data_IF_335426739119
#
_entry.id   IF_335426739119
#
_cell.length_a   1.000
_cell.length_b   1.000
_cell.length_c   1.000
_cell.angle_alpha   90.00
_cell.angle_beta   90.00
_cell.angle_gamma   90.00
#
_symmetry.space_group_name_H-M   'P 1'
#
loop_
_entity.id
_entity.type
_entity.pdbx_description
1 polymer ?
#
# COMPACT_ATOMS: atom_id res chain seq x y z
N UNK A 1 26.89 0.83 9.18
CA UNK A 1 25.80 0.03 8.52
C UNK A 1 25.53 -0.35 7.13
N UNK A 2 25.91 -1.69 6.64
CA UNK A 2 25.84 -1.56 5.33
C UNK A 2 24.49 -1.66 4.86
N UNK A 3 23.97 -1.23 3.28
CA UNK A 3 23.05 -0.61 2.85
C UNK A 3 21.68 -1.95 3.00
N UNK A 4 22.07 -3.28 2.99
CA UNK A 4 21.30 -4.34 2.88
C UNK A 4 20.74 -5.04 4.39
N UNK A 5 21.56 -4.63 4.99
CA UNK A 5 21.00 -4.46 6.34
C UNK A 5 19.74 -3.33 6.85
N UNK A 6 20.42 -2.04 6.60
CA UNK A 6 19.51 -0.90 6.75
C UNK A 6 18.48 -0.89 5.88
N UNK A 7 18.20 -1.31 4.60
CA UNK A 7 16.93 -1.80 4.04
C UNK A 7 16.51 -2.98 5.08
N UNK A 8 16.77 -3.73 5.15
CA UNK A 8 16.21 -4.81 6.27
C UNK A 8 15.25 -4.41 7.57
N UNK A 9 16.41 -3.44 7.87
CA UNK A 9 15.61 -3.22 9.37
C UNK A 9 14.84 -1.92 8.85
N UNK A 10 14.55 -1.00 7.97
CA UNK A 10 13.58 -0.09 7.41
C UNK A 10 12.67 -0.52 7.01
N UNK A 11 12.12 -1.81 6.21
CA UNK A 11 11.61 -2.58 6.02
C UNK A 11 10.62 -3.25 6.59
N UNK A 12 10.82 -3.76 8.40
CA UNK A 12 10.54 -4.09 9.36
C UNK A 12 9.87 -2.74 9.87
N UNK A 13 10.18 -1.32 10.34
CA UNK A 13 9.64 -0.24 10.92
C UNK A 13 8.57 -0.39 9.98
N UNK A 14 8.45 0.06 8.30
CA UNK A 14 7.51 0.28 7.28
C UNK A 14 6.56 -0.71 7.82
N UNK A 15 6.64 -2.27 8.25
CA UNK A 15 5.62 -3.11 7.99
C UNK A 15 4.71 -3.38 9.86
N UNK A 16 5.49 -2.54 10.99
CA UNK A 16 5.23 -2.87 11.78
C UNK A 16 4.56 -1.15 12.08
N UNK A 17 4.83 -0.36 11.27
CA UNK A 17 3.66 0.79 11.24
C UNK A 17 2.96 1.23 10.59
N UNK A 18 3.00 0.88 9.19
CA UNK A 18 2.57 1.04 8.42
C UNK A 18 2.68 2.29 7.60
N UNK A 19 2.47 2.33 6.59
CA UNK A 19 3.03 3.27 5.28
C UNK A 19 2.98 4.65 5.54
N UNK A 20 2.16 5.03 6.96
CA UNK A 20 2.97 5.98 7.44
C UNK A 20 4.41 6.49 8.08
N UNK A 21 4.92 5.34 8.16
CA UNK A 21 6.18 5.51 8.69
C UNK A 21 7.19 5.64 7.44
N UNK A 22 6.89 6.05 5.90
CA UNK A 22 7.76 6.42 4.96
C UNK A 22 7.94 7.98 4.98
N UNK A 23 7.00 8.61 5.54
CA UNK A 23 7.49 9.64 5.71
C UNK A 23 8.29 10.21 7.37
N UNK A 24 7.92 9.62 8.34
CA UNK A 24 9.01 9.85 9.49
C UNK A 24 10.32 9.30 9.03
N UNK A 25 10.63 7.64 8.43
CA UNK A 25 11.75 7.79 7.87
C UNK A 25 12.31 8.50 7.02
N UNK A 26 11.55 9.00 6.22
CA UNK A 26 12.30 10.07 5.01
C UNK A 26 12.95 11.56 5.80
N UNK A 27 12.59 11.77 6.79
CA UNK A 27 13.08 12.79 7.49
C UNK A 27 14.09 12.44 8.03
N UNK A 28 14.73 11.86 8.56
CA UNK A 28 15.48 10.96 9.41
C UNK A 28 16.95 11.57 8.92
N UNK A 29 17.11 11.40 7.56
CA UNK A 29 18.44 11.64 6.86
C UNK A 29 17.96 11.42 5.39
N UNK A 30 19.09 12.22 4.59
CA UNK A 30 19.12 11.84 2.85
C UNK A 30 19.32 10.47 2.42
N UNK A 31 20.02 9.66 3.05
CA UNK A 31 20.26 8.07 2.99
C UNK A 31 18.75 7.26 3.18
N UNK A 32 17.99 7.67 3.75
CA UNK A 32 16.91 6.93 4.61
C UNK A 32 15.85 7.30 3.66
N UNK A 33 15.91 8.23 3.52
CA UNK A 33 14.80 8.62 2.33
C UNK A 33 15.16 8.23 0.67
N UNK A 34 16.42 8.17 0.31
CA UNK A 34 16.71 7.40 -1.11
C UNK A 34 16.36 6.30 -0.64
N UNK A 35 16.44 5.07 0.24
CA UNK A 35 16.27 3.64 0.42
C UNK A 35 14.89 3.61 0.13
N UNK A 36 13.61 4.40 1.28
CA UNK A 36 12.33 4.25 1.34
C UNK A 36 12.12 4.74 0.11
N UNK A 37 11.81 5.81 -0.47
CA UNK A 37 11.42 6.17 -1.80
C UNK A 37 12.12 5.46 -2.79
N UNK A 38 12.52 4.77 -2.82
CA UNK A 38 13.35 3.58 -4.17
C UNK A 38 11.59 2.54 -4.59
N UNK A 39 11.23 2.43 -5.60
CA UNK A 39 10.48 1.77 -6.19
C UNK A 39 10.24 0.24 -5.35
N UNK A 40 12.11 -0.37 -5.91
CA UNK A 40 11.91 -1.45 -5.13
C UNK A 40 11.65 -1.83 -3.79
N UNK A 41 12.13 -1.12 -3.01
CA UNK A 41 11.77 -1.32 -1.44
C UNK A 41 9.99 -0.78 -1.36
N UNK A 42 9.36 0.17 -1.92
CA UNK A 42 8.17 0.07 -1.94
C UNK A 42 7.21 -1.23 -2.05
N UNK A 43 7.71 -1.23 -3.26
CA UNK A 43 7.04 -3.02 -4.23
C UNK A 43 7.66 -4.27 -2.50
N UNK A 44 8.21 -4.25 -2.64
CA UNK A 44 8.78 -5.13 -1.40
C UNK A 44 7.81 -4.79 -0.37
N UNK A 45 8.13 -3.89 0.44
CA UNK A 45 6.95 -3.53 1.49
C UNK A 45 5.58 -4.12 1.73
N UNK A 46 4.84 -3.47 0.07
CA UNK A 46 3.25 -3.94 -0.08
C UNK A 46 3.33 -5.60 -0.46
N UNK A 47 4.33 -6.09 -1.36
CA UNK A 47 4.10 -7.45 -0.98
C UNK A 47 4.65 -7.96 0.15
N UNK A 48 5.17 -7.85 0.99
CA UNK A 48 5.58 -8.30 2.39
C UNK A 48 4.45 -8.01 3.18
N UNK A 49 3.55 -7.29 2.69
CA UNK A 49 2.32 -7.23 3.86
C UNK A 49 1.08 -8.13 3.35
N UNK A 50 1.19 -7.88 2.00
CA UNK A 50 0.27 -9.06 1.02
C UNK A 50 0.32 -10.60 1.84
N UNK A 51 1.38 -11.04 1.87
CA UNK A 51 1.73 -12.07 2.18
C UNK A 51 1.82 -11.99 3.89
N UNK A 52 1.42 -11.75 4.67
CA UNK A 52 1.01 -11.59 6.15
C UNK A 52 -0.64 -11.06 6.47
N UNK A 53 -1.10 -10.80 5.14
CA UNK A 53 -2.81 -10.95 5.90
C UNK A 53 -3.49 -11.80 4.86
N UNK A 54 -2.49 -12.62 3.95
CA UNK A 54 -3.43 -13.74 2.90
C UNK A 54 -2.26 -14.82 2.81
N UNK A 55 -2.50 -16.18 3.16
CA UNK A 55 -2.37 -17.07 2.78
C UNK A 55 -2.41 -17.59 1.38
N UNK A 56 -1.60 -17.13 0.63
CA UNK A 56 -2.03 -17.19 -1.12
C UNK A 56 -1.83 -19.02 -1.52
N UNK A 57 -1.58 -20.02 0.05
CA UNK A 57 -1.02 -21.31 -0.77
C UNK A 57 -2.90 -22.11 -1.00
N UNK A 58 -3.38 -20.94 -0.19
CA UNK A 58 -5.18 -21.52 -0.05
C UNK A 58 -6.00 -21.32 -1.19
N UNK A 59 -5.03 -20.68 -2.43
CA UNK A 59 -6.09 -20.20 -3.48
C UNK A 59 -5.86 -20.66 -4.84
N UNK A 60 -6.11 -20.58 -5.70
CA UNK A 60 -5.85 -21.44 -7.06
C UNK A 60 -4.28 -20.34 -7.65
N UNK A 61 -3.67 -20.71 -8.77
CA UNK A 61 -2.81 -19.40 -8.97
C UNK A 61 -3.40 -18.74 -10.09
N UNK A 62 -4.63 -18.74 -10.80
CA UNK A 62 -5.47 -17.67 -11.19
C UNK A 62 -5.68 -16.57 -9.88
N UNK A 63 -6.45 -16.91 -8.83
CA UNK A 63 -6.82 -16.14 -8.16
C UNK A 63 -5.32 -15.55 -7.61
N UNK A 64 -4.44 -15.55 -7.56
CA UNK A 64 -2.93 -15.25 -6.88
C UNK A 64 -2.85 -14.30 -8.28
N UNK A 65 -2.81 -14.68 -9.34
CA UNK A 65 -2.53 -13.65 -10.47
C UNK A 65 -3.43 -12.81 -10.61
N UNK A 66 -4.70 -12.87 -9.98
CA UNK A 66 -5.54 -11.55 -10.40
C UNK A 66 -5.05 -10.70 -9.13
N UNK A 67 -5.28 -11.09 -7.57
CA UNK A 67 -5.51 -10.66 -6.60
C UNK A 67 -3.93 -10.04 -5.73
N UNK A 68 -2.55 -10.92 -5.85
CA UNK A 68 -1.62 -10.96 -5.52
C UNK A 68 -1.10 -9.66 -6.29
N UNK A 69 -1.27 -8.78 -6.88
CA UNK A 69 -0.94 -7.77 -7.75
C UNK A 69 0.22 -6.18 -6.59
N UNK A 70 0.15 -5.10 -7.33
CA UNK A 70 1.18 -4.16 -7.32
C UNK A 70 -0.28 -3.14 -7.23
N UNK A 71 0.64 -1.79 -6.02
CA UNK A 71 -0.83 -1.33 -6.37
C UNK A 71 -0.09 -0.04 -6.72
N UNK A 72 -1.18 0.71 -7.16
CA UNK A 72 -0.75 2.14 -7.84
C UNK A 72 -1.56 3.15 -7.33
N UNK A 73 -0.30 5.07 -7.42
CA UNK A 73 -0.74 5.66 -6.81
C UNK A 73 -1.83 7.05 -7.66
N UNK A 74 -2.89 6.94 -7.29
CA UNK A 74 -3.82 8.10 -7.63
C UNK A 74 -4.14 9.07 -6.99
N UNK A 75 -4.32 10.29 -7.78
CA UNK A 75 -5.03 11.34 -7.18
C UNK A 75 -6.77 11.58 -6.97
N UNK A 76 -6.91 11.83 -5.82
CA UNK A 76 -7.85 12.22 -5.22
C UNK A 76 -8.98 13.29 -5.99
N UNK A 77 -9.85 13.13 -6.89
CA UNK A 77 -10.61 13.96 -7.86
C UNK A 77 -11.17 15.11 -6.88
N UNK A 78 -11.36 14.82 -5.85
CA UNK A 78 -12.19 16.02 -4.99
C UNK A 78 -11.41 16.85 -4.30
N UNK A 79 -10.35 15.88 -3.00
CA UNK A 79 -9.43 16.39 -2.27
C UNK A 79 -7.97 16.79 -2.87
N UNK A 80 -7.68 16.66 -4.33
CA UNK A 80 -6.13 16.05 -4.85
C UNK A 80 -5.32 15.06 -3.96
N UNK A 81 -5.72 14.52 -2.92
CA UNK A 81 -4.77 13.94 -2.38
C UNK A 81 -4.33 12.55 -3.01
N UNK A 82 -2.94 12.39 -2.98
CA UNK A 82 -2.69 10.78 -3.36
C UNK A 82 -3.08 9.71 -2.66
N UNK A 83 -3.60 8.31 -3.12
CA UNK A 83 -3.66 7.35 -2.43
C UNK A 83 -3.08 6.01 -3.04
N UNK A 84 -3.32 4.71 -2.24
CA UNK A 84 -2.70 3.44 -3.26
C UNK A 84 -4.30 3.40 -3.60
N UNK A 85 -4.33 2.81 -5.02
CA UNK A 85 -5.65 2.26 -5.42
C UNK A 85 -5.15 0.83 -5.72
N UNK A 86 -5.31 -0.38 -4.99
CA UNK A 86 -5.42 -1.80 -5.70
C UNK A 86 -6.50 -2.75 -6.22
N UNK A 87 -7.31 -1.79 -6.86
CA UNK A 87 -8.33 -2.76 -7.74
C UNK A 87 -8.09 -4.00 -8.60
N UNK A 88 -8.63 -5.08 -9.15
CA UNK A 88 -8.90 -5.59 -8.12
C UNK A 88 -7.75 -5.87 -6.86
N UNK A 89 -8.44 -6.17 -5.56
CA UNK A 89 -7.40 -6.36 -4.27
C UNK A 89 -7.51 -6.06 -3.45
N UNK A 90 -6.48 -6.10 -2.53
CA UNK A 90 -6.01 -6.04 -1.27
C UNK A 90 -6.26 -4.68 -0.64
N UNK A 91 -6.62 -4.21 0.26
CA UNK A 91 -6.60 -3.00 0.90
C UNK A 91 -6.23 -2.30 1.86
N UNK A 92 -5.64 -2.05 2.52
CA UNK A 92 -4.76 -1.69 3.66
C UNK A 92 -3.37 -0.59 3.80
N UNK A 93 -3.44 0.32 5.26
CA UNK A 93 -2.12 0.85 4.96
C UNK A 93 -0.82 0.41 5.62
N UNK A 94 -0.43 -0.96 4.75
CA UNK A 94 0.74 -1.54 4.65
C UNK A 94 0.94 -2.12 6.07
N UNK A 95 0.36 -1.86 7.31
CA UNK A 95 1.17 -2.37 8.27
C UNK A 95 0.67 -4.18 8.57
N UNK A 96 1.38 -4.80 8.74
CA UNK A 96 1.57 -6.09 9.31
C UNK A 96 0.14 -6.78 9.44
N UNK A 97 -0.09 -7.50 9.17
CA UNK A 97 -1.67 -8.43 9.82
C UNK A 97 -2.12 -7.88 10.29
N UNK A 98 -2.53 -6.68 9.57
CA UNK A 98 -4.03 -5.66 9.73
C UNK A 98 -4.09 -5.12 8.23
N UNK A 99 -5.56 -5.97 7.74
CA UNK A 99 -6.08 -5.79 6.79
C UNK A 99 -7.79 -4.70 6.47
N UNK A 100 -7.65 -4.03 5.40
CA UNK A 100 -8.89 -3.09 6.20
C UNK A 100 -9.89 -3.27 5.05
N UNK A 101 -9.83 -4.24 3.98
CA UNK A 101 -10.51 -4.74 3.46
C UNK A 101 -10.41 -5.38 1.82
N UNK A 102 -11.07 -5.73 1.13
CA UNK A 102 -10.73 -6.66 -0.18
C UNK A 102 -12.02 -6.35 -0.82
N UNK A 103 -11.60 -5.84 -2.26
CA UNK A 103 -12.22 -5.23 -3.19
C UNK A 103 -12.27 -5.81 -4.68
N UNK A 104 -12.90 -6.88 -5.21
CA UNK A 104 -13.23 -7.32 -6.55
C UNK A 104 -13.56 -6.10 -7.90
N UNK A 105 -13.82 -4.95 -7.13
CA UNK A 105 -13.99 -3.83 -8.03
C UNK A 105 -13.80 -2.69 -7.52
N UNK A 106 -13.55 -1.17 -8.24
CA UNK A 106 -13.31 -0.30 -7.68
C UNK A 106 -14.74 0.50 -7.38
N UNK A 107 -15.04 0.57 -6.30
CA UNK A 107 -15.99 0.98 -5.51
C UNK A 107 -16.31 2.90 -6.08
N UNK A 108 -15.72 3.01 -5.54
CA UNK A 108 -15.39 4.61 -6.03
C UNK A 108 -13.97 5.38 -6.48
N UNK A 109 -14.46 4.89 -8.52
CA UNK A 109 -13.01 5.32 -9.06
C UNK A 109 -12.64 6.59 -8.81
N UNK A 110 -11.33 6.94 -8.71
CA UNK A 110 -10.84 8.28 -8.58
C UNK A 110 -10.98 8.98 -7.36
N UNK A 111 -11.77 8.29 -6.41
CA UNK A 111 -11.93 9.04 -4.88
C UNK A 111 -11.30 8.33 -3.96
N UNK A 112 -10.58 8.88 -3.14
CA UNK A 112 -9.59 7.73 -1.76
C UNK A 112 -10.26 7.40 -0.83
N UNK A 113 -11.87 8.08 -0.81
CA UNK A 113 -12.96 8.11 0.16
C UNK A 113 -14.18 7.71 -0.19
N UNK A 114 -15.16 6.99 0.32
CA UNK A 114 -16.55 7.58 0.25
C UNK A 114 -16.98 8.93 0.36
N UNK A 115 -16.20 9.36 1.39
CA UNK A 115 -16.94 10.67 1.49
C UNK A 115 -16.56 11.81 0.54
N UNK A 116 -15.53 11.96 0.19
CA UNK A 116 -14.42 12.45 -1.46
C UNK A 116 -15.81 12.65 -2.20
N UNK A 117 -16.29 11.08 -2.49
CA UNK A 117 -17.02 10.11 -3.77
C UNK A 117 -18.40 11.02 -3.26
N UNK A 118 -18.89 11.37 -2.17
CA UNK A 118 -20.28 11.75 -2.07
C UNK A 118 -20.03 13.33 -2.00
N UNK A 119 -19.03 14.29 -1.38
CA UNK A 119 -19.09 15.59 -1.49
C UNK A 119 -19.02 16.08 -3.06
N UNK A 120 -18.16 15.18 -3.53
CA UNK A 120 -18.33 15.63 -5.45
C UNK A 120 -19.91 14.49 -5.93
N UNK A 121 -21.13 14.93 -5.32
CA UNK A 121 -21.92 14.49 -5.78
C UNK A 121 -22.70 13.14 -6.51
N UNK A 122 -21.56 11.96 -5.75
CA UNK A 122 -21.28 10.66 -6.04
C UNK A 122 -23.36 10.32 -5.18
N UNK A 123 -23.62 9.47 -5.78
CA UNK A 123 -24.74 8.55 -4.63
C UNK A 123 -24.46 7.07 -4.62
N UNK A 124 -24.75 6.76 -3.60
CA UNK A 124 -24.50 4.98 -3.03
C UNK A 124 -25.28 4.16 -3.50
#
# INVERSE_FOLDING_TARGET
IPNEILQRILLEVVLSQGDSAYLNISLVCRRFRDIVGHPGFKQEAHFSWLDSVVNWNNFSKEFCEEYRVNYTISECFTCKTLFKSCPPGYKGGGKRGVLEGFYSTVDWPDFCSQDCFCVSGGQL
#
